data_IF_705627829362
#
_entry.id   IF_705627829362
#
_cell.length_a   1.000
_cell.length_b   1.000
_cell.length_c   1.000
_cell.angle_alpha   90.00
_cell.angle_beta   90.00
_cell.angle_gamma   90.00
#
_symmetry.space_group_name_H-M   'P 1'
#
loop_
_entity.id
_entity.type
_entity.pdbx_description
1 polymer ?
#
# COMPACT_ATOMS: atom_id res chain seq x y z
N UNK A 1 -1.60 11.30 27.97
CA UNK A 1 -1.28 11.43 26.59
C UNK A 1 -1.73 9.97 26.21
N UNK A 2 -2.70 9.62 25.44
CA UNK A 2 -2.77 8.29 25.00
C UNK A 2 -2.35 7.59 23.90
N UNK A 3 -1.93 6.76 24.48
CA UNK A 3 -1.21 5.87 23.42
C UNK A 3 -1.81 6.12 21.73
N UNK A 4 -0.80 6.53 20.79
CA UNK A 4 -1.19 6.42 19.19
C UNK A 4 -1.71 4.71 19.07
N UNK A 5 -2.90 4.14 19.20
CA UNK A 5 -3.09 3.13 18.88
C UNK A 5 -2.86 2.63 17.09
N UNK A 6 -1.88 1.84 17.17
CA UNK A 6 -1.32 1.80 15.38
C UNK A 6 -2.40 0.77 14.94
N UNK A 7 -3.28 0.26 15.00
CA UNK A 7 -4.49 -0.47 14.78
C UNK A 7 -6.04 0.49 14.02
N UNK A 8 -5.72 1.55 15.19
CA UNK A 8 -6.65 2.82 14.98
C UNK A 8 -6.31 3.68 13.48
N UNK A 9 -4.97 4.01 13.36
CA UNK A 9 -4.46 4.76 12.33
C UNK A 9 -4.34 3.67 11.11
N UNK A 10 -3.97 2.85 11.21
CA UNK A 10 -4.13 1.25 10.31
C UNK A 10 -5.73 1.55 9.40
N UNK A 11 -6.69 1.54 10.74
CA UNK A 11 -8.05 1.84 10.10
C UNK A 11 -8.26 3.23 9.23
N UNK A 12 -7.68 3.93 9.79
CA UNK A 12 -8.41 5.56 9.36
C UNK A 12 -7.56 5.43 8.10
N UNK A 13 -6.33 4.83 8.02
CA UNK A 13 -5.99 4.92 6.42
C UNK A 13 -6.53 4.18 5.43
N UNK A 14 -6.92 3.00 6.16
CA UNK A 14 -7.18 2.10 4.92
C UNK A 14 -8.85 2.59 4.55
N UNK A 15 -9.86 3.30 5.68
CA UNK A 15 -10.21 4.12 5.23
C UNK A 15 -11.06 5.29 3.99
N UNK A 16 -9.65 5.99 4.45
CA UNK A 16 -8.89 7.09 3.27
C UNK A 16 -8.97 6.39 2.05
N UNK A 17 -7.94 5.11 1.73
CA UNK A 17 -7.40 4.79 0.63
C UNK A 17 -8.90 4.35 0.06
N UNK A 18 -9.87 3.89 0.72
CA UNK A 18 -11.16 2.75 0.46
C UNK A 18 -12.03 4.20 -0.43
N UNK A 19 -11.96 5.49 0.03
CA UNK A 19 -12.93 6.79 -0.06
C UNK A 19 -11.81 7.27 -1.56
N UNK A 20 -10.48 7.02 -1.59
CA UNK A 20 -9.98 7.63 -2.66
C UNK A 20 -10.18 6.48 -4.03
N UNK A 21 -10.26 5.33 -3.74
CA UNK A 21 -10.43 4.18 -4.94
C UNK A 21 -12.16 4.25 -5.21
N UNK A 22 -12.86 4.93 -4.74
CA UNK A 22 -14.36 5.30 -4.98
C UNK A 22 -14.47 6.32 -5.72
N UNK A 23 -13.45 6.90 -5.93
CA UNK A 23 -13.59 8.74 -6.20
C UNK A 23 -13.00 8.07 -7.47
N UNK A 24 -11.80 8.01 -7.67
CA UNK A 24 -11.33 7.14 -8.72
C UNK A 24 -12.25 6.27 -9.98
N UNK A 25 -13.00 4.99 -9.06
CA UNK A 25 -14.15 4.04 -9.89
C UNK A 25 -15.19 4.73 -10.16
N UNK A 26 -15.79 6.18 -9.75
CA UNK A 26 -16.82 6.94 -10.01
C UNK A 26 -16.49 8.06 -10.95
N UNK A 27 -15.11 8.14 -11.33
CA UNK A 27 -14.91 9.30 -12.44
C UNK A 27 -14.79 10.38 -11.83
N UNK A 28 -14.80 10.93 -10.64
CA UNK A 28 -14.76 11.90 -9.57
C UNK A 28 -13.34 12.17 -9.54
N UNK A 29 -12.54 11.53 -9.76
CA UNK A 29 -10.73 11.95 -9.56
C UNK A 29 -10.90 12.59 -10.86
N UNK A 30 -10.77 13.85 -10.77
CA UNK A 30 -10.57 15.71 -11.90
C UNK A 30 -9.26 14.94 -12.10
N UNK A 31 -8.46 14.24 -12.51
CA UNK A 31 -7.24 14.04 -13.43
C UNK A 31 -7.09 15.62 -14.49
N UNK A 32 -7.62 16.29 -14.21
CA UNK A 32 -7.65 17.44 -15.15
C UNK A 32 -6.57 18.32 -15.10
N UNK A 33 -5.70 18.14 -13.97
CA UNK A 33 -4.11 19.51 -13.97
C UNK A 33 -3.36 18.22 -13.51
N UNK A 34 -2.17 18.80 -14.16
CA UNK A 34 -0.93 17.76 -14.14
C UNK A 34 -0.30 17.47 -12.97
N UNK A 35 -0.58 18.92 -12.12
CA UNK A 35 0.27 18.75 -10.62
C UNK A 35 -0.99 18.21 -9.80
N UNK A 36 -2.47 18.05 -9.96
CA UNK A 36 -2.71 16.62 -9.60
C UNK A 36 -2.67 15.43 -9.96
N UNK A 37 -2.29 15.14 -11.10
CA UNK A 37 -1.89 14.27 -11.34
C UNK A 37 -0.27 13.47 -10.84
N UNK A 38 0.47 14.26 -10.75
CA UNK A 38 1.88 14.28 -10.57
C UNK A 38 1.62 13.80 -8.53
N UNK A 39 0.62 14.72 -7.90
CA UNK A 39 0.93 14.50 -6.39
C UNK A 39 -0.27 13.23 -6.12
N UNK A 40 -1.16 12.53 -7.01
CA UNK A 40 -1.56 11.34 -6.70
C UNK A 40 -0.66 10.17 -6.94
N UNK A 41 0.18 10.51 -7.24
CA UNK A 41 1.51 9.33 -8.17
C UNK A 41 2.52 9.35 -6.91
N UNK A 42 2.83 10.65 -6.77
CA UNK A 42 3.40 10.70 -5.04
C UNK A 42 2.61 9.96 -4.03
N UNK A 43 1.41 9.98 -3.84
CA UNK A 43 0.59 9.50 -3.11
C UNK A 43 0.49 7.80 -2.68
N UNK A 44 -0.24 7.69 -4.48
CA UNK A 44 0.41 6.34 -4.86
C UNK A 44 1.75 5.65 -4.26
N UNK A 45 2.74 6.67 -4.71
CA UNK A 45 4.21 5.77 -4.30
C UNK A 45 4.54 5.44 -2.59
N UNK A 46 3.89 6.52 -1.73
CA UNK A 46 4.09 6.84 -0.50
C UNK A 46 3.18 5.10 0.12
N UNK A 47 1.82 5.34 -0.66
CA UNK A 47 1.09 4.09 -0.09
C UNK A 47 1.59 2.51 -0.52
N UNK A 48 1.76 1.78 -1.81
CA UNK A 48 2.87 1.04 -2.02
C UNK A 48 3.83 1.20 -0.91
N UNK A 49 4.50 1.75 -0.55
CA UNK A 49 5.79 1.78 0.13
C UNK A 49 5.58 1.04 1.46
N UNK A 50 4.62 2.03 2.31
CA UNK A 50 3.71 1.86 3.52
C UNK A 50 2.96 0.18 3.12
N UNK A 51 2.51 -0.73 2.35
CA UNK A 51 1.46 -1.64 1.91
C UNK A 51 2.86 -2.72 1.91
N UNK A 52 3.93 -2.44 1.29
CA UNK A 52 5.22 -3.57 1.21
C UNK A 52 5.31 -3.38 2.67
N UNK A 53 5.74 -2.56 3.12
CA UNK A 53 6.43 -2.72 4.48
C UNK A 53 5.41 -3.42 5.68
N UNK A 54 4.25 -3.20 5.98
CA UNK A 54 2.62 -3.60 6.34
C UNK A 54 2.94 -5.31 6.46
N UNK A 55 2.88 -5.44 4.73
CA UNK A 55 3.25 -6.85 4.20
C UNK A 55 4.06 -7.87 4.28
N UNK A 56 5.19 -7.15 4.91
CA UNK A 56 6.21 -7.87 5.49
C UNK A 56 6.27 -8.25 6.70
N UNK A 57 5.54 -7.15 8.06
CA UNK A 57 5.47 -7.39 9.33
C UNK A 57 4.34 -8.57 9.02
N UNK A 58 3.15 -8.60 8.49
CA UNK A 58 2.38 -9.42 8.48
C UNK A 58 3.19 -10.94 8.19
N UNK A 59 3.89 -11.28 7.09
CA UNK A 59 4.90 -12.42 7.07
C UNK A 59 5.82 -12.72 8.29
N UNK A 60 6.09 -11.47 8.88
CA UNK A 60 7.36 -11.59 9.90
C UNK A 60 6.35 -12.33 11.10
N UNK A 61 4.79 -11.56 11.58
CA UNK A 61 4.48 -11.81 12.27
C UNK A 61 3.65 -13.37 12.64
N UNK A 62 3.03 -13.85 11.49
CA UNK A 62 2.94 -14.68 10.96
C UNK A 62 3.74 -16.03 10.88
N UNK A 63 4.86 -16.24 10.65
CA UNK A 63 6.40 -16.79 11.14
C UNK A 63 6.46 -16.45 12.27
N UNK A 64 5.82 -15.99 13.26
CA UNK A 64 5.81 -15.90 14.72
C UNK A 64 4.88 -17.13 15.35
N UNK A 65 3.75 -16.84 14.47
CA UNK A 65 2.48 -18.01 15.20
C UNK A 65 2.16 -18.86 14.91
N UNK A 66 2.98 -19.42 13.59
CA UNK A 66 2.60 -20.74 13.28
C UNK A 66 3.85 -21.37 12.35
N UNK A 67 4.76 -21.72 13.06
CA UNK A 67 6.29 -22.24 12.20
C UNK A 67 5.95 -23.78 11.77
N UNK A 68 5.65 -23.83 10.66
CA UNK A 68 5.71 -25.21 10.51
C UNK A 68 4.74 -26.26 9.66
N UNK A 69 4.19 -25.45 8.97
CA UNK A 69 2.77 -25.94 8.53
C UNK A 69 2.91 -25.51 7.10
N UNK A 70 2.61 -26.36 6.31
CA UNK A 70 2.61 -25.93 4.75
C UNK A 70 1.81 -25.04 4.05
N UNK A 71 0.60 -24.86 5.11
CA UNK A 71 -0.27 -23.57 4.85
C UNK A 71 -0.10 -22.06 4.85
N UNK A 72 1.02 -22.54 6.54
CA UNK A 72 1.53 -21.16 7.22
C UNK A 72 2.39 -20.67 6.17
N UNK A 73 3.40 -21.49 5.69
CA UNK A 73 4.77 -21.11 4.68
C UNK A 73 4.08 -20.64 3.31
N UNK A 74 3.22 -21.17 2.54
CA UNK A 74 2.35 -20.56 1.68
C UNK A 74 2.12 -19.66 1.53
N UNK A 75 1.11 -19.12 3.00
CA UNK A 75 0.54 -17.71 3.20
C UNK A 75 2.02 -16.44 2.93
N UNK A 76 3.06 -17.20 4.02
CA UNK A 76 4.59 -16.44 4.56
C UNK A 76 5.18 -15.98 2.84
N UNK A 77 4.91 -16.85 1.97
CA UNK A 77 5.40 -16.54 0.36
C UNK A 77 4.49 -15.42 -0.20
N UNK A 78 3.44 -16.15 0.09
CA UNK A 78 2.80 -15.30 -1.20
C UNK A 78 2.37 -13.69 -0.48
N UNK A 79 2.52 -13.60 1.24
CA UNK A 79 2.52 -11.81 1.43
C UNK A 79 4.06 -11.61 1.01
N UNK A 80 5.27 -11.97 0.82
CA UNK A 80 6.54 -11.45 0.92
C UNK A 80 6.24 -11.17 -0.89
N UNK A 81 5.47 -12.18 -1.97
CA UNK A 81 5.29 -11.75 -2.92
C UNK A 81 4.42 -10.64 -3.44
N UNK A 82 3.47 -9.97 -2.70
CA UNK A 82 3.08 -9.10 -2.46
C UNK A 82 3.44 -7.97 -2.51
N UNK A 83 4.80 -8.32 -1.55
CA UNK A 83 5.13 -7.48 -0.95
C UNK A 83 5.96 -6.56 -1.92
N UNK A 84 6.54 -7.30 -2.58
CA UNK A 84 7.75 -7.36 -3.80
C UNK A 84 7.11 -6.24 -5.00
N UNK A 85 5.87 -6.81 -5.44
CA UNK A 85 4.87 -6.58 -6.10
C UNK A 85 4.68 -4.83 -5.77
N UNK A 86 4.58 -4.29 -4.64
CA UNK A 86 4.34 -2.78 -4.19
C UNK A 86 5.77 -2.13 -4.55
N UNK A 87 6.77 -2.94 -4.42
CA UNK A 87 8.23 -1.87 -4.64
C UNK A 87 8.30 -1.95 -5.99
N UNK A 88 8.05 -2.62 -6.75
CA UNK A 88 7.80 -2.70 -8.02
C UNK A 88 6.96 -1.47 -8.41
N UNK A 89 6.04 -1.75 -8.12
CA UNK A 89 4.93 -0.63 -8.47
C UNK A 89 5.15 0.99 -7.93
N UNK A 90 5.67 0.55 -6.85
CA UNK A 90 5.81 2.23 -6.34
C UNK A 90 7.46 2.51 -7.04
N UNK A 91 8.07 1.84 -7.66
CA UNK A 91 9.33 2.16 -8.59
C UNK A 91 8.45 2.94 -9.85
N UNK A 92 7.64 1.81 -10.52
CA UNK A 92 6.94 2.44 -11.68
C UNK A 92 6.75 3.57 -11.38
N UNK A 93 5.48 3.94 -10.45
CA UNK A 93 4.85 5.41 -10.13
C UNK A 93 6.19 6.74 -9.83
N UNK A 94 6.91 6.18 -9.29
CA UNK A 94 8.20 7.03 -9.63
C UNK A 94 8.32 7.78 -10.61
N UNK A 95 8.78 6.46 -11.86
CA UNK A 95 9.06 7.06 -13.08
C UNK A 95 8.22 7.33 -13.29
N UNK A 96 6.91 7.04 -13.28
CA UNK A 96 5.52 7.76 -14.27
C UNK A 96 5.76 9.13 -13.71
N UNK A 97 5.64 9.06 -12.85
CA UNK A 97 5.57 10.90 -12.50
C UNK A 97 7.06 11.77 -12.84
N UNK A 98 7.95 11.45 -12.50
CA UNK A 98 9.02 11.74 -13.51
C UNK A 98 8.71 12.37 -15.07
N UNK A 99 7.86 11.46 -15.74
CA UNK A 99 7.66 11.91 -16.98
C UNK A 99 6.50 12.48 -17.48
N UNK A 100 5.74 13.67 -16.32
CA UNK A 100 4.73 13.86 -16.53
C UNK A 100 5.40 15.26 -16.32
N UNK A 101 4.86 16.28 -17.91
CA UNK A 101 5.15 17.21 -18.12
C UNK A 101 3.93 18.25 -17.55
#
# INVERSE_FOLDING_TARGET
MSPQNPAQHARVAADAITRLVNDVKTGRAQWTHTDNAKQAADDFTRLSEAMAAALQQMAAALGQIGRGTPQTDQAIGALHQAGQAEVVASRHLRRARQTMY
#
